data_IF_231062181854
#
_entry.id   IF_231062181854
#
_cell.length_a   1.000
_cell.length_b   1.000
_cell.length_c   1.000
_cell.angle_alpha   90.00
_cell.angle_beta   90.00
_cell.angle_gamma   90.00
#
_symmetry.space_group_name_H-M   'P 1'
#
loop_
_entity.id
_entity.type
_entity.pdbx_description
1 polymer ?
#
# COMPACT_ATOMS: atom_id res chain seq x y z
N UNK A 1 17.68 -1.47 -20.94
CA UNK A 1 15.51 -1.09 -20.26
C UNK A 1 14.70 -2.32 -20.33
N UNK A 2 14.43 -3.13 -21.79
CA UNK A 2 13.56 -4.27 -21.78
C UNK A 2 13.66 -5.39 -21.27
N UNK A 3 15.15 -5.63 -20.80
CA UNK A 3 15.34 -6.78 -19.87
C UNK A 3 15.42 -7.42 -19.32
N UNK A 4 15.23 -6.19 -18.47
CA UNK A 4 15.19 -5.81 -16.67
C UNK A 4 13.45 -6.23 -16.63
N UNK A 5 12.58 -5.99 -17.37
CA UNK A 5 11.28 -6.15 -17.24
C UNK A 5 10.42 -7.18 -17.69
N UNK A 6 11.62 -8.17 -17.97
CA UNK A 6 11.11 -9.94 -17.63
C UNK A 6 12.17 -10.71 -17.12
N UNK A 7 13.15 -10.05 -16.37
CA UNK A 7 14.06 -10.61 -15.61
C UNK A 7 13.76 -11.51 -14.14
N UNK A 8 13.54 -12.91 -14.25
CA UNK A 8 12.89 -13.28 -13.09
C UNK A 8 14.09 -13.57 -12.06
N UNK A 9 13.85 -12.35 -11.02
CA UNK A 9 14.92 -12.43 -9.71
C UNK A 9 14.72 -13.66 -9.12
N UNK A 10 15.53 -14.33 -8.33
CA UNK A 10 15.95 -15.53 -7.68
C UNK A 10 15.58 -14.67 -6.12
N UNK A 11 14.93 -14.98 -5.16
CA UNK A 11 14.41 -14.63 -3.86
C UNK A 11 14.67 -15.85 -2.56
N UNK A 12 14.92 -15.35 -1.61
CA UNK A 12 15.31 -15.94 -0.25
C UNK A 12 13.87 -15.59 0.14
N UNK A 13 12.74 -15.70 -0.17
CA UNK A 13 11.14 -15.78 0.47
C UNK A 13 11.17 -17.12 0.15
N UNK A 14 10.36 -17.34 1.47
CA UNK A 14 9.78 -18.82 1.44
C UNK A 14 8.86 -18.93 0.58
N UNK A 15 8.47 -20.00 0.41
CA UNK A 15 6.99 -20.62 -0.42
C UNK A 15 5.68 -20.18 0.49
N UNK A 16 5.92 -20.28 1.52
CA UNK A 16 4.82 -20.41 2.60
C UNK A 16 4.33 -18.89 2.81
N UNK A 17 5.05 -17.82 2.65
CA UNK A 17 4.52 -16.61 2.96
C UNK A 17 3.58 -16.23 1.58
N UNK A 18 3.57 -16.20 0.83
CA UNK A 18 2.45 -16.04 -0.47
C UNK A 18 1.27 -16.98 0.05
N UNK A 19 1.09 -18.52 0.20
CA UNK A 19 0.43 -19.10 1.48
C UNK A 19 -0.22 -18.01 2.30
N UNK A 20 0.07 -17.95 3.12
CA UNK A 20 0.00 -17.08 4.36
C UNK A 20 -0.84 -15.77 4.09
N UNK A 21 -0.25 -15.03 3.03
CA UNK A 21 -0.71 -13.92 2.08
C UNK A 21 -2.90 -13.84 1.85
N UNK A 22 -2.18 -15.23 0.98
CA UNK A 22 -3.77 -15.46 0.29
C UNK A 22 -4.51 -16.06 1.24
N UNK A 23 -4.57 -16.57 2.27
CA UNK A 23 -5.49 -16.83 3.68
C UNK A 23 -5.31 -15.86 4.39
N UNK A 24 -4.75 -14.29 4.86
CA UNK A 24 -5.21 -13.52 5.57
C UNK A 24 -5.88 -12.54 4.49
N UNK A 25 -6.16 -12.69 3.25
CA UNK A 25 -7.17 -12.33 2.28
C UNK A 25 -7.91 -13.23 2.62
N UNK A 26 -7.95 -14.45 1.92
CA UNK A 26 -9.22 -15.27 2.05
C UNK A 26 -9.96 -15.55 2.80
N UNK A 27 -9.65 -15.63 4.01
CA UNK A 27 -10.25 -16.31 5.11
C UNK A 27 -11.97 -14.80 5.43
N UNK A 28 -11.32 -13.20 5.72
CA UNK A 28 -12.26 -12.07 5.52
C UNK A 28 -13.16 -12.16 4.67
N UNK A 29 -12.60 -12.36 3.04
CA UNK A 29 -13.61 -12.46 1.68
C UNK A 29 -14.77 -13.49 2.06
N UNK A 30 -14.19 -14.93 1.80
CA UNK A 30 -15.51 -16.12 2.08
C UNK A 30 -16.35 -15.81 3.85
N UNK A 31 -15.66 -14.94 4.85
CA UNK A 31 -16.43 -15.11 5.74
C UNK A 31 -17.72 -13.59 5.45
N UNK A 32 -17.25 -12.71 4.93
CA UNK A 32 -18.05 -11.74 4.02
C UNK A 32 -19.02 -12.40 3.07
N UNK A 33 -18.83 -13.60 2.44
CA UNK A 33 -20.02 -14.15 1.33
C UNK A 33 -20.54 -14.99 2.07
N UNK A 34 -20.53 -15.71 3.11
CA UNK A 34 -21.02 -16.56 4.36
C UNK A 34 -21.77 -15.57 4.83
N UNK A 35 -21.57 -14.41 5.02
CA UNK A 35 -22.83 -13.66 5.85
C UNK A 35 -23.04 -12.88 5.33
N UNK A 36 -23.31 -12.53 3.91
CA UNK A 36 -24.00 -11.75 2.97
C UNK A 36 -23.34 -10.39 2.96
N UNK A 37 -22.14 -10.17 3.61
CA UNK A 37 -21.70 -8.43 4.16
C UNK A 37 -19.89 -8.63 3.41
N UNK A 38 -20.05 -8.49 1.66
CA UNK A 38 -19.40 -8.51 1.21
C UNK A 38 -18.38 -7.36 1.56
N UNK A 39 -19.04 -6.03 1.11
CA UNK A 39 -17.78 -5.11 1.81
C UNK A 39 -17.25 -4.65 2.94
N UNK A 40 -17.72 -5.44 4.11
CA UNK A 40 -17.11 -5.59 5.45
C UNK A 40 -16.37 -6.22 4.63
N UNK A 41 -16.18 -7.67 4.12
CA UNK A 41 -14.95 -8.70 3.88
C UNK A 41 -14.41 -8.13 3.30
N UNK A 42 -14.54 -7.35 2.57
CA UNK A 42 -13.28 -6.70 1.63
C UNK A 42 -12.09 -5.59 2.70
N UNK A 43 -12.86 -4.85 3.02
CA UNK A 43 -12.14 -3.78 3.93
C UNK A 43 -11.80 -4.85 5.12
N UNK A 44 -11.79 -6.05 5.67
CA UNK A 44 -11.25 -7.19 6.55
C UNK A 44 -9.75 -7.28 5.73
N UNK A 45 -10.40 -7.59 4.51
CA UNK A 45 -9.27 -8.51 3.35
C UNK A 45 -7.89 -7.60 3.00
N UNK A 46 -8.32 -6.09 3.03
CA UNK A 46 -7.31 -5.12 2.87
C UNK A 46 -6.37 -4.96 4.41
N UNK A 47 -6.71 -5.37 5.60
CA UNK A 47 -6.06 -5.21 6.79
C UNK A 47 -5.52 -6.21 6.71
N UNK A 48 -5.96 -7.15 6.09
CA UNK A 48 -5.16 -8.63 6.25
C UNK A 48 -3.91 -8.56 5.46
N UNK A 49 -3.37 -7.42 4.44
CA UNK A 49 -1.99 -7.80 3.93
C UNK A 49 -1.21 -6.74 5.26
N UNK A 50 -1.73 -6.73 6.51
CA UNK A 50 -0.38 -6.51 7.62
C UNK A 50 0.99 -8.12 7.62
N UNK A 51 -0.20 -8.96 7.73
CA UNK A 51 0.28 -10.06 7.13
C UNK A 51 1.87 -10.04 6.62
N UNK A 52 2.46 -9.30 5.61
CA UNK A 52 3.49 -8.90 4.87
C UNK A 52 4.37 -8.56 6.01
N UNK A 53 4.31 -7.91 6.78
CA UNK A 53 5.17 -7.35 7.73
C UNK A 53 5.98 -8.87 9.03
N UNK A 54 5.38 -9.51 8.36
CA UNK A 54 6.45 -10.71 9.20
C UNK A 54 7.94 -11.19 8.63
N UNK A 55 8.79 -10.51 9.31
CA UNK A 55 10.03 -10.32 8.75
C UNK A 55 10.76 -11.34 9.70
N UNK A 56 10.82 -12.06 11.28
CA UNK A 56 11.73 -11.87 11.88
C UNK A 56 11.78 -13.82 11.66
N UNK A 57 12.80 -14.31 12.43
CA UNK A 57 12.60 -15.99 12.87
C UNK A 57 12.70 -16.03 14.40
N UNK A 58 12.18 -14.94 14.62
CA UNK A 58 11.98 -15.60 16.07
C UNK A 58 9.98 -14.32 16.34
N UNK A 59 9.72 -15.73 17.09
CA UNK A 59 8.02 -15.23 17.00
C UNK A 59 7.64 -14.11 18.14
N UNK A 60 8.33 -14.31 18.95
CA UNK A 60 7.77 -12.79 19.76
C UNK A 60 8.19 -11.15 19.29
N UNK A 61 9.05 -11.58 18.32
CA UNK A 61 9.29 -10.38 17.92
C UNK A 61 8.62 -9.99 16.25
N UNK A 62 8.57 -10.95 15.80
CA UNK A 62 7.38 -11.12 14.50
C UNK A 62 6.47 -10.86 14.98
N UNK A 63 5.59 -11.21 15.88
CA UNK A 63 4.46 -11.01 16.60
C UNK A 63 4.13 -9.66 17.12
N UNK A 64 5.30 -8.72 17.98
CA UNK A 64 5.54 -7.27 18.35
C UNK A 64 5.30 -6.59 17.33
N UNK A 65 6.15 -6.96 16.44
CA UNK A 65 5.96 -6.34 14.73
C UNK A 65 4.93 -6.21 14.17
N UNK A 66 4.14 -7.53 14.02
CA UNK A 66 2.73 -7.38 13.29
C UNK A 66 2.03 -6.70 14.61
N UNK A 67 1.88 -6.94 15.47
CA UNK A 67 0.30 -6.31 16.63
C UNK A 67 0.78 -4.71 16.64
N UNK A 68 2.15 -4.10 16.61
CA UNK A 68 2.58 -3.18 15.96
C UNK A 68 1.94 -2.13 14.80
N UNK A 69 1.91 -3.31 13.73
CA UNK A 69 1.75 -2.77 12.08
C UNK A 69 -0.06 -3.13 12.22
N UNK A 70 -0.66 -3.70 12.99
CA UNK A 70 -1.68 -4.10 13.04
C UNK A 70 -2.31 -3.14 13.79
N UNK A 71 -1.96 -2.31 14.74
CA UNK A 71 -2.54 -1.19 15.09
C UNK A 71 -2.17 0.29 14.67
N UNK A 72 -1.27 0.29 13.95
CA UNK A 72 -1.14 1.53 13.04
C UNK A 72 -1.96 1.61 11.91
N UNK A 73 -2.00 0.32 11.16
CA UNK A 73 -3.14 0.03 10.26
C UNK A 73 -4.93 0.58 11.11
N UNK A 74 -5.21 0.15 12.10
CA UNK A 74 -6.40 0.52 12.41
C UNK A 74 -6.19 2.08 12.67
N UNK A 75 -5.29 2.71 12.86
CA UNK A 75 -4.92 4.21 13.19
C UNK A 75 -5.31 4.76 11.92
N UNK A 76 -4.68 4.12 11.17
CA UNK A 76 -4.23 4.84 9.62
C UNK A 76 -5.86 4.83 8.99
N UNK A 77 -6.56 3.99 9.47
CA UNK A 77 -7.88 3.85 8.33
C UNK A 77 -9.30 4.98 9.42
N UNK A 78 -9.08 5.28 10.82
CA UNK A 78 -9.61 5.65 12.42
C UNK A 78 -9.12 7.31 11.01
N UNK A 79 -8.01 7.93 11.40
CA UNK A 79 -7.64 8.95 10.41
C UNK A 79 -8.33 8.84 9.12
N UNK A 80 -7.95 8.89 8.28
CA UNK A 80 -8.60 8.66 7.00
C UNK A 80 -10.23 8.72 7.20
N UNK A 81 -10.80 8.26 8.07
CA UNK A 81 -12.27 8.10 8.60
C UNK A 81 -12.98 9.03 9.23
N UNK A 82 -12.01 10.00 9.39
CA UNK A 82 -12.38 11.40 10.86
C UNK A 82 -12.15 12.01 9.90
N UNK A 83 -11.34 12.65 9.09
CA UNK A 83 -10.56 13.66 8.50
C UNK A 83 -11.27 13.52 6.76
N UNK A 84 -12.07 12.92 6.38
CA UNK A 84 -12.50 12.00 4.94
C UNK A 84 -14.01 13.43 4.74
N UNK A 85 -14.22 13.88 5.67
CA UNK A 85 -15.52 14.83 5.74
C UNK A 85 -15.63 16.34 4.19
N UNK A 86 -13.93 16.57 3.94
CA UNK A 86 -14.06 17.27 3.03
C UNK A 86 -13.01 17.14 1.85
N UNK A 87 -13.21 17.69 0.76
CA UNK A 87 -12.57 16.87 -0.60
C UNK A 87 -10.84 18.04 -0.24
N UNK A 88 -11.07 18.93 0.38
CA UNK A 88 -9.57 20.38 0.17
C UNK A 88 -8.61 19.38 1.78
N UNK A 89 -9.46 19.35 2.50
CA UNK A 89 -8.64 19.09 4.08
C UNK A 89 -8.49 17.51 3.93
N UNK A 90 -9.57 16.80 3.13
CA UNK A 90 -8.68 15.63 3.01
C UNK A 90 -7.12 15.38 2.52
N UNK A 91 -6.79 15.98 1.21
CA UNK A 91 -5.47 16.36 0.70
C UNK A 91 -4.88 16.18 1.69
N UNK A 92 -4.63 17.70 2.30
CA UNK A 92 -3.86 18.08 3.52
C UNK A 92 -3.37 17.12 4.77
N UNK A 93 -4.55 16.48 5.04
CA UNK A 93 -4.63 15.46 6.24
C UNK A 93 -3.89 14.13 5.60
N UNK A 94 -4.18 13.90 4.42
CA UNK A 94 -3.16 12.58 3.75
C UNK A 94 -1.77 12.67 3.74
N UNK A 95 -1.42 13.83 3.58
CA UNK A 95 -0.26 14.27 2.98
C UNK A 95 0.40 14.39 4.67
N UNK A 96 0.02 15.08 5.12
CA UNK A 96 0.59 15.28 7.02
C UNK A 96 0.29 14.09 7.47
N UNK A 97 -0.50 12.94 6.85
CA UNK A 97 -0.32 11.51 7.17
C UNK A 97 0.99 10.85 6.99
N UNK A 98 1.08 11.02 6.02
CA UNK A 98 1.88 10.14 5.13
C UNK A 98 3.32 10.45 5.40
N UNK A 99 3.32 11.78 5.63
CA UNK A 99 4.72 12.52 6.34
C UNK A 99 5.25 11.62 7.65
N UNK A 100 3.85 11.94 8.96
CA UNK A 100 4.14 11.04 9.93
C UNK A 100 4.50 9.81 10.16
N UNK A 101 3.61 9.17 9.01
CA UNK A 101 4.24 7.68 8.69
C UNK A 101 5.48 7.05 8.24
N UNK A 102 5.72 8.26 7.28
CA UNK A 102 7.11 7.67 6.87
C UNK A 102 8.70 8.22 7.76
N UNK A 103 8.18 8.88 8.52
CA UNK A 103 8.75 9.59 9.62
C UNK A 103 8.73 8.38 10.43
N UNK A 104 7.79 7.76 10.94
CA UNK A 104 8.01 7.19 12.12
C UNK A 104 8.40 5.95 11.97
N UNK A 105 7.94 5.02 10.79
CA UNK A 105 8.83 3.78 10.22
C UNK A 105 10.40 4.08 9.98
N UNK A 106 10.72 5.36 9.73
CA UNK A 106 11.99 5.18 10.05
C UNK A 106 12.76 5.35 11.29
N UNK A 107 12.20 5.92 12.09
CA UNK A 107 12.47 6.03 13.95
C UNK A 107 12.28 4.46 14.45
N UNK A 108 11.36 4.17 13.71
CA UNK A 108 11.50 2.31 13.98
C UNK A 108 12.32 1.10 13.36
N UNK A 109 13.45 1.87 12.29
CA UNK A 109 14.32 0.90 11.71
C UNK A 109 13.30 0.05 10.76
N UNK A 110 11.84 0.27 10.75
CA UNK A 110 10.95 -0.57 9.31
C UNK A 110 11.05 -0.09 8.11
N UNK A 111 12.30 0.22 7.79
CA UNK A 111 12.32 1.19 6.11
C UNK A 111 12.27 -0.50 5.02
N UNK A 112 12.18 -1.80 5.84
CA UNK A 112 12.19 -2.97 4.38
C UNK A 112 10.80 -2.81 3.89
N UNK A 113 10.76 -3.53 2.41
CA UNK A 113 9.48 -3.46 1.62
C UNK A 113 8.25 -4.37 2.66
N UNK A 114 7.09 -4.10 2.49
CA UNK A 114 6.03 -2.99 2.64
C UNK A 114 6.77 -1.70 2.61
N UNK A 115 7.07 -1.29 4.25
CA UNK A 115 7.58 -0.26 4.43
C UNK A 115 6.11 0.27 4.84
N UNK A 116 5.59 2.01 4.23
CA UNK A 116 4.80 2.51 4.71
C UNK A 116 3.74 2.46 3.84
N UNK A 117 3.95 1.83 2.71
CA UNK A 117 2.91 1.33 1.46
C UNK A 117 1.20 1.44 2.31
N UNK A 118 1.17 0.21 3.16
CA UNK A 118 -0.11 -0.48 3.49
C UNK A 118 -0.78 0.51 4.30
N UNK A 119 0.10 1.44 5.35
CA UNK A 119 -0.85 2.32 6.03
C UNK A 119 -1.74 3.37 5.59
N UNK A 120 -0.62 3.72 4.10
CA UNK A 120 -0.97 5.12 3.07
C UNK A 120 -2.65 4.46 2.41
N UNK A 121 -1.69 3.37 1.61
CA UNK A 121 -3.00 2.59 1.51
C UNK A 121 -4.11 2.59 1.95
N UNK A 122 -4.61 1.72 3.03
CA UNK A 122 -5.37 2.29 3.60
C UNK A 122 -6.16 3.35 4.41
N UNK A 123 -5.56 4.19 4.59
CA UNK A 123 -5.62 5.84 5.03
C UNK A 123 -6.20 6.26 3.46
N UNK A 124 -5.56 6.39 2.13
CA UNK A 124 -6.18 6.69 1.40
C UNK A 124 -7.43 6.72 0.77
N UNK A 125 -7.51 4.91 0.99
CA UNK A 125 -9.37 4.40 0.82
C UNK A 125 -10.31 4.98 1.82
N UNK A 126 -9.62 4.72 3.47
CA UNK A 126 -10.64 5.67 4.05
C UNK A 126 -10.85 7.04 3.98
N UNK A 127 -9.79 7.84 3.45
CA UNK A 127 -9.84 9.36 3.03
C UNK A 127 -11.17 9.86 1.72
N UNK A 128 -11.26 8.68 1.27
CA UNK A 128 -12.52 8.84 -0.33
C UNK A 128 -13.63 7.93 0.22
N UNK A 129 -14.05 7.16 1.00
CA UNK A 129 -15.23 6.59 1.50
C UNK A 129 -16.41 7.74 1.69
N UNK A 130 -17.15 7.56 2.02
CA UNK A 130 -18.72 8.38 1.84
C UNK A 130 -18.68 8.37 3.83
N UNK A 131 -18.57 9.81 3.66
CA UNK A 131 -18.53 10.35 5.58
C UNK A 131 -19.61 9.88 5.87
N UNK A 132 -19.72 9.29 6.85
CA UNK A 132 -20.95 8.95 7.67
C UNK A 132 -20.80 8.27 9.66
N UNK A 133 -20.47 9.36 10.35
CA UNK A 133 -20.53 9.03 11.39
C UNK A 133 -21.27 7.59 11.89
N UNK A 134 -22.17 7.01 11.54
CA UNK A 134 -22.72 5.85 12.27
C UNK A 134 -21.88 4.73 11.99
N UNK A 135 -21.56 4.80 10.34
CA UNK A 135 -20.73 3.36 10.08
C UNK A 135 -18.73 3.22 10.30
N UNK A 136 -18.79 4.47 10.82
CA UNK A 136 -17.26 4.84 11.03
C UNK A 136 -16.61 3.52 12.09
N UNK A 137 -17.56 2.99 12.96
CA UNK A 137 -16.81 2.28 14.17
C UNK A 137 -17.37 1.19 13.61
N UNK A 138 -18.16 0.70 12.62
CA UNK A 138 -18.69 -0.54 11.97
C UNK A 138 -17.41 -0.73 10.84
N UNK A 139 -16.89 0.04 10.24
CA UNK A 139 -15.77 -0.18 9.25
C UNK A 139 -14.56 -0.05 9.66
N UNK A 140 -14.44 0.19 11.04
CA UNK A 140 -12.76 -0.18 11.88
C UNK A 140 -13.11 -0.75 12.37
N UNK A 141 -14.31 -1.69 12.95
CA UNK A 141 -14.57 -3.12 13.32
C UNK A 141 -14.14 -4.05 11.95
N UNK A 142 -14.14 -4.19 11.13
CA UNK A 142 -13.85 -5.08 10.04
C UNK A 142 -12.39 -4.49 9.84
N UNK A 143 -12.17 -3.63 9.57
CA UNK A 143 -10.61 -3.53 9.31
C UNK A 143 -9.93 -4.30 10.84
N UNK A 144 -10.33 -4.25 12.24
CA UNK A 144 -9.87 -4.74 12.96
C UNK A 144 -9.79 -6.54 13.15
N UNK A 145 -11.47 -6.96 12.74
CA UNK A 145 -10.85 -8.48 12.48
C UNK A 145 -10.51 -8.86 11.02
N UNK A 146 -10.03 -8.05 10.23
CA UNK A 146 -9.06 -8.34 9.51
C UNK A 146 -7.51 -8.12 9.93
N UNK A 147 -6.85 -7.38 10.88
CA UNK A 147 -5.85 -7.57 11.45
C UNK A 147 -6.08 -8.64 12.70
N UNK A 148 -7.01 -8.69 12.91
CA UNK A 148 -6.70 -10.02 14.24
C UNK A 148 -6.81 -11.34 13.61
N UNK A 149 -7.27 -11.81 12.72
CA UNK A 149 -7.36 -12.46 11.99
C UNK A 149 -5.60 -13.07 10.98
N UNK A 150 -4.94 -12.08 10.51
CA UNK A 150 -3.25 -12.23 9.94
C UNK A 150 -2.46 -12.44 11.57
N UNK A 151 -2.99 -11.51 12.22
CA UNK A 151 -1.98 -11.84 14.18
C UNK A 151 -2.42 -13.40 14.87
N UNK A 152 -3.26 -13.78 14.14
CA UNK A 152 -3.85 -15.30 14.37
C UNK A 152 -2.94 -15.83 13.47
N UNK A 153 -2.95 -15.76 12.05
CA UNK A 153 -2.61 -16.63 10.80
C UNK A 153 -0.81 -16.70 11.32
N UNK A 154 -0.83 -15.30 11.58
CA UNK A 154 1.17 -15.11 12.19
C UNK A 154 1.37 -16.37 13.34
N UNK A 155 1.05 -16.04 14.51
CA UNK A 155 1.09 -16.42 15.42
C UNK A 155 1.19 -18.26 15.44
N UNK A 156 -0.31 -18.86 14.78
CA UNK A 156 0.24 -20.02 13.81
C UNK A 156 1.04 -20.47 13.14
N UNK A 157 1.15 -19.77 12.57
CA UNK A 157 3.10 -19.76 11.70
C UNK A 157 4.05 -19.82 11.97
N UNK A 158 4.04 -18.87 12.89
CA UNK A 158 5.22 -18.89 14.26
C UNK A 158 5.74 -19.79 14.63
N UNK A 159 4.54 -20.95 15.53
CA UNK A 159 4.72 -21.68 15.90
C UNK A 159 4.95 -22.77 15.21
N UNK A 160 4.87 -23.23 14.18
CA UNK A 160 4.44 -24.16 12.99
C UNK A 160 6.58 -24.18 12.66
N UNK A 161 6.45 -22.69 12.45
CA UNK A 161 7.76 -22.58 11.25
C UNK A 161 8.90 -22.03 12.46
N UNK A 162 8.98 -21.19 13.31
CA UNK A 162 10.14 -20.91 14.22
C UNK A 162 10.71 -21.93 14.74
N UNK A 163 11.79 -22.77 14.90
CA UNK A 163 12.82 -23.58 15.22
C UNK A 163 13.26 -22.20 15.97
N UNK A 164 13.63 -22.73 17.55
CA UNK A 164 14.56 -21.83 18.48
C UNK A 164 16.07 -21.57 17.69
N UNK A 165 15.71 -20.76 16.96
CA UNK A 165 17.58 -19.82 16.72
C UNK A 165 17.55 -18.56 16.94
N UNK A 166 18.43 -18.70 17.83
CA UNK A 166 19.49 -17.89 18.50
C UNK A 166 20.09 -17.64 17.62
N UNK A 167 19.19 -16.67 16.16
CA UNK A 167 20.28 -16.06 15.39
C UNK A 167 20.17 -14.38 15.82
N UNK A 168 20.60 -13.98 16.57
CA UNK A 168 21.64 -12.63 16.35
C UNK A 168 22.20 -12.22 15.22
N UNK A 169 21.70 -11.41 14.12
CA UNK A 169 22.39 -11.04 12.92
C UNK A 169 21.94 -10.03 12.92
N UNK A 170 22.50 -8.55 13.52
CA UNK A 170 22.99 -7.77 12.68
C UNK A 170 22.44 -6.52 11.50
N UNK A 171 21.83 -5.32 12.21
CA UNK A 171 21.52 -4.45 11.27
C UNK A 171 23.05 -3.67 11.39
N UNK A 172 23.39 -3.67 10.08
CA UNK A 172 24.33 -3.00 9.43
C UNK A 172 23.00 -1.78 8.96
N UNK A 173 22.73 -0.67 9.97
CA UNK A 173 21.94 0.39 9.59
C UNK A 173 22.78 1.12 9.16
N UNK A 174 22.87 1.45 7.65
CA UNK A 174 23.49 2.79 7.08
C UNK A 174 22.76 3.89 7.79
N UNK A 175 22.95 4.48 8.56
CA UNK A 175 22.30 5.53 9.60
C UNK A 175 22.40 6.37 7.85
N UNK A 176 21.29 7.03 7.40
CA UNK A 176 21.09 8.39 6.76
C UNK A 176 21.08 9.74 7.94
N UNK A 177 22.16 10.52 6.89
CA UNK A 177 21.64 11.52 8.05
C UNK A 177 20.45 12.14 8.26
N UNK A 178 20.06 12.48 9.77
CA UNK A 178 18.19 12.67 9.99
C UNK A 178 17.45 14.14 9.24
N UNK A 179 18.89 15.22 8.46
CA UNK A 179 18.34 15.87 7.95
C UNK A 179 17.86 15.60 6.66
N UNK A 180 18.36 14.18 5.43
CA UNK A 180 18.33 13.62 4.70
C UNK A 180 16.51 13.36 4.62
N UNK A 181 16.63 11.99 5.82
CA UNK A 181 15.25 11.68 5.99
C UNK A 181 14.03 12.45 6.42
N UNK A 182 13.86 13.69 6.88
CA UNK A 182 13.30 14.39 6.92
C UNK A 182 12.58 15.41 6.15
N UNK A 183 13.64 15.83 4.98
CA UNK A 183 13.46 15.88 3.32
C UNK A 183 12.57 14.95 2.56
N UNK A 184 13.02 14.01 3.05
CA UNK A 184 12.60 12.61 2.26
C UNK A 184 11.10 12.54 2.34
N UNK A 185 10.64 12.18 4.12
CA UNK A 185 9.67 12.20 4.43
C UNK A 185 8.63 13.47 4.21
N UNK A 186 9.05 14.83 4.15
CA UNK A 186 8.11 15.64 3.60
C UNK A 186 7.63 15.93 2.06
N UNK A 187 8.93 15.60 1.16
CA UNK A 187 8.40 15.08 -0.20
C UNK A 187 7.50 14.19 -0.29
N UNK A 188 7.83 13.08 0.55
CA UNK A 188 6.79 11.99 0.02
C UNK A 188 5.14 12.28 0.92
N UNK A 189 5.08 12.91 1.62
CA UNK A 189 4.08 13.77 2.39
C UNK A 189 3.53 14.58 1.47
N UNK A 190 4.21 15.69 0.87
CA UNK A 190 3.64 16.55 0.21
C UNK A 190 3.00 15.84 -1.51
N UNK A 191 3.92 14.80 -1.85
CA UNK A 191 3.42 14.45 -3.26
C UNK A 191 2.13 13.32 -2.94
N UNK A 192 1.97 12.53 -1.94
CA UNK A 192 1.21 11.69 -1.80
C UNK A 192 -0.68 12.30 -1.17
N UNK A 193 -0.55 13.67 -0.76
CA UNK A 193 -1.06 14.49 -0.51
C UNK A 193 -1.47 15.36 -1.68
N UNK A 194 -0.56 16.09 -2.53
CA UNK A 194 -0.84 16.40 -3.98
C UNK A 194 -1.60 15.65 -4.86
N UNK A 195 -1.42 14.04 -5.16
CA UNK A 195 -2.01 13.25 -5.68
C UNK A 195 -3.27 13.41 -4.98
N UNK A 196 -3.65 13.46 -4.23
CA UNK A 196 -5.11 13.31 -3.55
C UNK A 196 -5.93 14.50 -4.17
N UNK A 197 -5.28 15.53 -3.96
CA UNK A 197 -5.79 17.22 -4.31
C UNK A 197 -6.18 17.37 -5.97
N UNK A 198 -4.98 16.53 -6.65
CA UNK A 198 -5.53 16.93 -8.19
C UNK A 198 -6.38 15.67 -8.61
N UNK A 199 -6.28 14.06 -7.88
CA UNK A 199 -7.53 13.24 -8.16
C UNK A 199 -8.76 13.99 -8.11
N UNK A 200 -9.04 14.68 -6.34
CA UNK A 200 -10.39 15.65 -6.48
C UNK A 200 -10.62 16.49 -7.17
N UNK A 201 -9.74 17.52 -7.56
CA UNK A 201 -9.93 18.72 -8.83
C UNK A 201 -10.44 18.03 -9.72
N UNK A 202 -9.74 16.85 -10.41
CA UNK A 202 -9.96 16.38 -11.27
C UNK A 202 -11.51 15.34 -11.15
N UNK A 203 -11.99 15.62 -10.17
CA UNK A 203 -13.28 14.78 -10.34
C UNK A 203 -13.38 13.76 -10.67
N UNK A 204 -11.78 12.85 -10.17
CA UNK A 204 -12.27 11.40 -10.58
C UNK A 204 -13.07 10.59 -9.78
N UNK A 205 -13.20 9.47 -10.31
CA UNK A 205 -14.35 8.52 -9.72
C UNK A 205 -13.83 7.85 -8.66
N UNK A 206 -12.70 7.68 -8.52
CA UNK A 206 -11.61 6.20 -7.71
C UNK A 206 -10.43 7.51 -7.44
N UNK A 207 -10.47 8.33 -6.76
CA UNK A 207 -9.47 8.94 -5.96
C UNK A 207 -8.41 8.66 -5.47
N UNK A 208 -8.49 7.63 -4.56
CA UNK A 208 -7.60 6.82 -3.84
C UNK A 208 -6.81 5.56 -4.49
N UNK A 209 -6.95 5.54 -5.55
CA UNK A 209 -6.02 4.81 -6.57
C UNK A 209 -4.92 5.94 -6.80
N UNK A 210 -4.68 7.03 -7.34
CA UNK A 210 -3.77 7.93 -7.42
C UNK A 210 -2.60 8.17 -6.18
N UNK A 211 -3.23 8.67 -4.75
CA UNK A 211 -1.96 8.72 -3.81
C UNK A 211 -1.62 7.42 -3.79
N UNK A 212 -2.32 6.21 -4.09
CA UNK A 212 -1.64 4.68 -3.80
C UNK A 212 -0.87 4.39 -5.01
N UNK A 213 -0.91 4.83 -6.11
CA UNK A 213 -0.25 4.42 -7.25
C UNK A 213 1.36 5.56 -7.19
N UNK A 214 0.80 6.85 -6.75
CA UNK A 214 2.03 7.67 -6.35
C UNK A 214 2.93 7.15 -5.00
N UNK A 215 2.36 6.48 -4.02
CA UNK A 215 3.22 6.00 -2.89
C UNK A 215 4.12 4.85 -3.55
N UNK A 216 3.21 3.81 -4.76
CA UNK A 216 3.96 2.51 -5.24
C UNK A 216 5.19 2.68 -5.62
N UNK A 217 4.84 3.45 -6.30
CA UNK A 217 6.34 4.62 -7.61
C UNK A 217 7.79 5.15 -7.06
N UNK A 218 7.15 5.68 -6.01
CA UNK A 218 8.12 6.64 -4.59
C UNK A 218 8.90 5.36 -3.91
N UNK A 219 8.36 3.92 -3.89
CA UNK A 219 9.27 3.11 -3.16
C UNK A 219 10.40 2.66 -3.71
N UNK A 220 10.68 2.88 -5.12
CA UNK A 220 12.20 2.70 -6.03
C UNK A 220 13.16 3.41 -4.79
N UNK A 221 14.16 2.11 -4.61
CA UNK A 221 15.26 2.57 -4.04
C UNK A 221 16.30 3.58 -4.58
N UNK A 222 16.21 4.09 -5.85
CA UNK A 222 16.89 4.89 -7.00
C UNK A 222 16.19 5.78 -7.56
N UNK A 223 16.38 6.53 -8.08
CA UNK A 223 15.82 7.52 -9.55
C UNK A 223 15.29 6.29 -10.66
N UNK A 224 16.62 6.01 -11.28
CA UNK A 224 16.28 4.84 -12.10
C UNK A 224 15.22 3.49 -11.97
N UNK A 225 15.48 3.56 -10.27
CA UNK A 225 14.12 2.06 -10.27
C UNK A 225 12.71 2.70 -9.92
N UNK A 226 12.65 4.07 -9.45
CA UNK A 226 11.21 4.93 -9.42
C UNK A 226 11.00 5.18 -11.18
N UNK A 227 11.42 5.40 -11.31
CA UNK A 227 11.33 5.35 -13.48
C UNK A 227 10.55 4.18 -14.02
N UNK A 228 11.55 2.90 -13.92
CA UNK A 228 11.10 1.95 -14.09
C UNK A 228 9.95 1.18 -13.46
N UNK A 229 10.19 1.36 -12.14
CA UNK A 229 8.67 1.14 -11.34
C UNK A 229 7.55 1.96 -12.15
N UNK A 230 7.37 2.98 -12.43
CA UNK A 230 6.29 3.99 -13.48
C UNK A 230 5.94 3.16 -14.66
N UNK A 231 6.84 2.93 -15.27
CA UNK A 231 7.06 2.57 -16.38
C UNK A 231 6.17 0.82 -16.45
N UNK A 232 6.67 0.22 -15.38
CA UNK A 232 6.20 -1.28 -14.77
C UNK A 232 4.68 -1.16 -14.86
N UNK A 233 4.37 -0.07 -13.69
CA UNK A 233 2.98 0.05 -13.31
C UNK A 233 1.70 0.32 -14.72
N UNK A 234 2.11 1.54 -15.11
CA UNK A 234 1.37 1.88 -15.69
C UNK A 234 1.14 0.82 -17.19
N UNK A 235 2.08 0.42 -17.34
CA UNK A 235 1.94 -0.74 -19.01
C UNK A 235 1.31 -2.21 -18.09
N UNK A 236 1.45 -2.50 -16.46
CA UNK A 236 1.43 -3.81 -16.37
C UNK A 236 -0.08 -3.84 -15.69
N UNK A 237 -0.75 -2.66 -15.74
CA UNK A 237 -2.02 -2.07 -15.42
C UNK A 237 -2.94 -2.17 -16.58
N UNK A 238 -2.11 -1.35 -17.78
CA UNK A 238 -2.94 -1.78 -18.91
C UNK A 238 -3.36 -3.00 -19.15
N UNK A 239 -2.40 -4.30 -19.27
CA UNK A 239 -2.38 -5.50 -18.96
C UNK A 239 -3.48 -6.19 -18.80
N UNK A 240 -3.43 -5.64 -17.23
CA UNK A 240 -4.41 -6.33 -16.54
C UNK A 240 -5.62 -5.44 -16.33
N UNK A 241 -6.12 -4.22 -17.22
CA UNK A 241 -7.23 -4.15 -17.14
C UNK A 241 -7.73 -4.55 -18.30
N UNK A 242 -7.03 -5.20 -19.57
CA UNK A 242 -7.10 -5.99 -20.83
C UNK A 242 -7.80 -7.54 -20.48
N UNK A 243 -6.75 -8.04 -19.05
CA UNK A 243 -7.17 -9.30 -18.26
C UNK A 243 -8.75 -9.40 -17.67
N UNK A 244 -8.99 -8.24 -17.00
CA UNK A 244 -10.16 -7.41 -16.02
C UNK A 244 -11.38 -7.71 -17.25
N UNK A 245 -11.13 -7.20 -17.59
CA UNK A 245 -12.11 -6.98 -19.03
C UNK A 245 -12.56 -8.16 -20.08
N UNK A 246 -11.64 -9.29 -20.26
CA UNK A 246 -11.64 -10.58 -20.41
C UNK A 246 -12.81 -11.25 -19.57
N UNK A 247 -12.09 -11.54 -18.17
CA UNK A 247 -13.00 -12.09 -16.95
C UNK A 247 -14.17 -11.81 -16.78
N UNK A 248 -14.62 -10.37 -16.87
CA UNK A 248 -16.10 -9.69 -16.62
C UNK A 248 -16.80 -9.88 -17.86
N UNK A 249 -16.46 -10.62 -18.63
CA UNK A 249 -17.42 -11.48 -19.93
C UNK A 249 -17.79 -12.53 -19.94
N UNK A 250 -16.95 -13.16 -18.84
CA UNK A 250 -17.30 -14.81 -18.32
C UNK A 250 -18.45 -14.54 -17.30
N UNK A 251 -19.24 -13.34 -16.92
CA UNK A 251 -19.99 -13.10 -15.82
C UNK A 251 -19.83 -14.38 -14.88
N UNK A 252 -18.32 -14.30 -14.11
CA UNK A 252 -18.17 -14.65 -12.88
C UNK A 252 -19.21 -14.89 -11.83
N UNK A 253 -19.53 -15.80 -10.79
CA UNK A 253 -20.31 -16.11 -9.91
C UNK A 253 -19.66 -15.64 -8.54
N UNK A 254 -20.46 -14.91 -7.99
CA UNK A 254 -19.71 -14.12 -6.55
C UNK A 254 -18.62 -15.08 -5.78
N UNK A 255 -18.89 -16.61 -5.84
CA UNK A 255 -17.95 -17.58 -5.26
C UNK A 255 -16.31 -17.62 -6.34
N UNK A 256 -16.85 -17.96 -7.37
CA UNK A 256 -15.90 -17.29 -8.25
C UNK A 256 -14.98 -16.14 -7.74
N UNK A 257 -15.52 -15.07 -7.78
CA UNK A 257 -14.93 -13.89 -7.39
C UNK A 257 -13.73 -13.81 -5.87
N UNK A 258 -14.72 -14.80 -5.25
CA UNK A 258 -13.62 -15.13 -3.96
C UNK A 258 -12.27 -15.67 -4.39
N UNK A 259 -12.90 -17.03 -4.33
CA UNK A 259 -11.40 -17.48 -5.58
C UNK A 259 -10.67 -16.43 -6.02
N UNK A 260 -11.31 -16.31 -7.04
CA UNK A 260 -10.21 -15.51 -8.13
C UNK A 260 -9.69 -14.59 -6.97
N UNK A 261 -10.23 -14.27 -5.82
CA UNK A 261 -9.28 -12.96 -5.11
C UNK A 261 -7.96 -14.13 -4.35
N UNK A 262 -8.40 -14.81 -3.68
CA UNK A 262 -7.63 -15.60 -3.04
C UNK A 262 -6.08 -16.11 -4.07
N UNK A 263 -6.94 -16.29 -4.78
CA UNK A 263 -5.62 -16.73 -6.45
C UNK A 263 -5.19 -15.99 -6.99
N UNK A 264 -5.17 -14.88 -6.89
CA UNK A 264 -4.67 -13.56 -7.49
C UNK A 264 -4.21 -13.32 -6.25
N UNK A 265 -4.05 -13.24 -5.07
CA UNK A 265 -3.26 -12.62 -4.26
C UNK A 265 -1.80 -13.82 -3.85
N UNK A 266 -2.11 -14.98 -4.04
CA UNK A 266 -1.19 -16.04 -4.12
C UNK A 266 -0.27 -15.49 -5.52
N UNK A 267 -0.76 -15.62 -6.41
CA UNK A 267 0.41 -15.08 -7.55
C UNK A 267 0.93 -13.49 -7.36
N UNK A 268 0.19 -12.68 -7.06
CA UNK A 268 0.79 -11.34 -6.72
C UNK A 268 2.03 -11.08 -5.52
N UNK A 269 1.62 -12.14 -4.62
CA UNK A 269 2.77 -12.02 -3.26
C UNK A 269 4.45 -13.33 -4.20
N UNK A 270 3.22 -14.35 -5.08
CA UNK A 270 4.85 -14.92 -5.57
C UNK A 270 5.59 -14.46 -6.68
N UNK A 271 5.21 -13.22 -7.13
CA UNK A 271 5.31 -12.58 -8.21
C UNK A 271 6.46 -11.19 -8.15
N UNK A 272 5.41 -10.44 -6.99
CA UNK A 272 6.25 -9.03 -6.80
C UNK A 272 7.10 -8.85 -6.45
N UNK A 273 8.27 -10.16 -5.60
CA UNK A 273 9.59 -10.14 -5.11
C UNK A 273 10.49 -10.19 -6.33
N UNK A 274 9.96 -11.03 -7.45
CA UNK A 274 10.46 -11.75 -8.46
C UNK A 274 10.36 -10.73 -9.70
N UNK A 275 9.58 -10.11 -10.23
CA UNK A 275 8.72 -9.02 -11.14
C UNK A 275 8.05 -8.34 -11.19
N UNK A 276 7.96 -7.33 -10.77
CA UNK A 276 7.04 -6.50 -10.32
C UNK A 276 6.05 -6.07 -11.26
N UNK A 277 6.65 -5.58 -12.75
CA UNK A 277 5.94 -5.69 -13.82
C UNK A 277 4.91 -7.12 -14.14
N UNK A 278 4.96 -8.11 -13.74
CA UNK A 278 3.87 -9.50 -13.67
C UNK A 278 3.41 -9.37 -12.41
N UNK A 279 4.01 -8.91 -11.85
CA UNK A 279 3.02 -8.72 -10.43
C UNK A 279 2.09 -7.94 -10.51
N UNK A 280 2.23 -6.73 -11.10
CA UNK A 280 1.08 -5.41 -11.57
C UNK A 280 -0.02 -5.73 -12.31
N UNK A 281 0.53 -6.61 -13.09
CA UNK A 281 -0.86 -7.08 -14.03
C UNK A 281 -2.09 -7.59 -12.91
N UNK A 282 -1.74 -8.43 -12.31
CA UNK A 282 -2.34 -9.24 -11.66
C UNK A 282 -3.03 -8.78 -10.07
N UNK A 283 -1.60 -7.65 -9.73
CA UNK A 283 -2.32 -6.65 -8.61
C UNK A 283 -3.44 -6.10 -8.95
N UNK A 284 -3.73 -5.30 -10.49
CA UNK A 284 -4.62 -4.81 -11.33
C UNK A 284 -5.81 -5.43 -10.75
N UNK A 285 -5.45 -6.81 -11.18
CA UNK A 285 -7.45 -7.70 -11.55
C UNK A 285 -7.86 -7.86 -10.42
N UNK A 286 -6.70 -7.73 -8.96
CA UNK A 286 -7.18 -8.53 -7.68
C UNK A 286 -7.97 -6.97 -6.64
N UNK A 287 -7.27 -5.71 -7.01
CA UNK A 287 -7.39 -4.47 -6.86
C UNK A 287 -8.90 -4.23 -7.29
N UNK A 288 -9.56 -4.74 -8.65
CA UNK A 288 -10.51 -3.49 -8.91
C UNK A 288 -11.53 -5.19 -8.35
N UNK A 289 -11.43 -6.30 -8.33
CA UNK A 289 -12.29 -7.65 -7.57
C UNK A 289 -12.59 -7.02 -6.35
N UNK A 290 -11.24 -6.46 -5.11
CA UNK A 290 -11.43 -5.89 -4.44
C UNK A 290 -12.43 -4.55 -4.16
N UNK A 291 -12.24 -3.54 -5.20
CA UNK A 291 -12.66 -2.16 -5.36
C UNK A 291 -14.01 -2.27 -5.40
N UNK A 292 -15.11 -3.53 -6.60
CA UNK A 292 -16.23 -3.11 -6.81
C UNK A 292 -16.77 -4.52 -6.33
N UNK A 293 -18.20 -4.63 -6.77
CA UNK A 293 -19.12 -6.17 -6.02
C UNK A 293 -19.76 -6.20 -6.85
N UNK A 294 -19.39 -7.57 -7.88
CA UNK A 294 -20.14 -8.28 -9.04
C UNK A 294 -20.81 -8.17 -9.62
N UNK A 295 -21.93 -7.80 -8.96
CA UNK A 295 -23.18 -7.26 -9.44
C UNK A 295 -23.09 -5.78 -10.14
N UNK A 296 -21.99 -4.72 -9.97
CA UNK A 296 -22.44 -3.62 -10.15
C UNK A 296 -20.92 -3.33 -11.31
N UNK A 297 -20.17 -3.86 -11.46
CA UNK A 297 -18.69 -4.03 -12.87
C UNK A 297 -19.83 -4.57 -13.75
N UNK A 298 -20.77 -5.47 -13.75
CA UNK A 298 -21.50 -6.26 -15.38
C UNK A 298 -21.68 -4.59 -15.93
N UNK A 299 -22.64 -3.43 -15.03
CA UNK A 299 -23.57 -2.59 -15.62
C UNK A 299 -22.03 -0.97 -16.45
N UNK A 300 -21.18 -1.40 -15.58
CA UNK A 300 -20.25 -0.49 -16.02
C UNK A 300 -19.12 -0.22 -16.12
N UNK A 301 -18.19 -1.82 -16.45
CA UNK A 301 -17.17 -2.09 -16.63
C UNK A 301 -16.21 -1.11 -17.71
N UNK A 302 -16.62 -0.75 -18.68
CA UNK A 302 -16.09 -0.10 -19.24
C UNK A 302 -15.00 1.26 -18.80
N UNK A 303 -16.53 2.72 -18.38
CA UNK A 303 -16.00 3.44 -17.51
C UNK A 303 -14.94 3.23 -16.51
N UNK A 304 -15.54 2.33 -15.63
CA UNK A 304 -14.66 1.92 -14.60
C UNK A 304 -12.85 1.70 -14.99
N UNK A 305 -12.79 1.01 -15.95
CA UNK A 305 -11.52 0.54 -16.75
C UNK A 305 -11.26 1.72 -16.81
N UNK A 306 -11.46 2.44 -17.51
CA UNK A 306 -10.91 3.89 -18.35
C UNK A 306 -10.59 4.37 -17.23
N UNK A 307 -11.64 5.10 -16.16
CA UNK A 307 -11.28 5.57 -14.86
C UNK A 307 -9.84 4.84 -13.80
N UNK A 308 -10.20 3.73 -13.92
CA UNK A 308 -8.92 3.36 -12.99
C UNK A 308 -7.34 3.28 -14.29
N UNK A 309 -7.36 3.31 -15.47
CA UNK A 309 -5.88 3.78 -16.34
C UNK A 309 -5.84 5.08 -15.93
N UNK A 310 -6.64 5.91 -15.90
CA UNK A 310 -5.89 7.78 -16.21
C UNK A 310 -5.45 7.75 -14.65
N UNK A 311 -6.23 6.82 -12.80
CA UNK A 311 -6.07 7.28 -11.93
C UNK A 311 -5.03 6.65 -11.88
N UNK A 312 -4.16 5.34 -11.77
CA UNK A 312 -2.68 4.65 -11.93
C UNK A 312 -1.94 5.89 -12.62
N UNK A 313 -1.80 5.87 -14.39
CA UNK A 313 -1.22 6.97 -15.04
C UNK A 313 -1.03 8.38 -14.18
N UNK A 314 -1.70 9.26 -14.06
CA UNK A 314 -1.94 10.32 -13.05
C UNK A 314 -0.98 9.73 -11.49
N UNK A 315 -1.05 8.86 -11.10
CA UNK A 315 -0.17 8.77 -9.62
C UNK A 315 1.37 8.04 -9.67
N UNK A 316 1.07 7.42 -11.28
CA UNK A 316 2.66 7.19 -11.18
C UNK A 316 3.50 8.20 -11.97
N UNK A 317 2.93 8.75 -12.76
CA UNK A 317 3.53 10.10 -13.17
C UNK A 317 4.25 11.41 -11.90
N UNK A 318 3.24 11.70 -10.57
CA UNK A 318 3.60 12.24 -9.83
C UNK A 318 4.63 11.46 -9.08
N UNK A 319 4.30 9.77 -8.61
CA UNK A 319 5.58 9.65 -8.54
C UNK A 319 6.77 9.54 -8.88
N UNK A 320 7.16 9.08 -9.67
CA UNK A 320 8.19 9.39 -10.99
C UNK A 320 8.65 11.04 -10.45
N UNK A 321 8.02 11.97 -10.51
CA UNK A 321 8.25 13.30 -10.27
C UNK A 321 9.00 13.17 -8.64
N UNK A 322 7.96 12.80 -8.19
CA UNK A 322 8.19 12.48 -6.51
C UNK A 322 9.84 11.72 -5.84
N UNK A 323 9.80 10.59 -6.63
CA UNK A 323 10.90 10.05 -6.66
C UNK A 323 12.37 10.86 -7.16
N UNK A 324 11.70 11.40 -8.32
CA UNK A 324 12.97 12.13 -9.19
C UNK A 324 13.19 13.56 -8.15
N UNK A 325 12.84 13.86 -7.46
CA UNK A 325 12.75 15.19 -6.13
C UNK A 325 13.66 14.40 -5.08
N UNK A 326 13.45 13.18 -5.01
CA UNK A 326 14.33 12.34 -3.53
C UNK A 326 15.02 12.21 -4.02
N UNK A 327 15.45 11.70 -5.11
CA UNK A 327 17.26 11.82 -5.91
C UNK A 327 18.18 12.19 -6.01
N UNK A 328 17.62 13.81 -6.29
CA UNK A 328 18.29 14.84 -7.08
C UNK A 328 19.19 15.39 -6.29
N UNK A 329 20.47 14.99 -6.18
CA UNK A 329 21.50 15.63 -4.88
C UNK A 329 21.66 16.72 -4.67
N UNK A 330 21.31 17.84 -5.48
CA UNK A 330 21.65 19.28 -5.66
C UNK A 330 20.20 19.88 -4.71
N UNK A 331 18.74 19.75 -4.96
CA UNK A 331 18.18 19.82 -3.94
C UNK A 331 18.02 19.24 -2.74
N UNK A 332 18.32 17.73 -2.25
CA UNK A 332 19.01 17.58 -0.95
C UNK A 332 19.77 18.35 -0.47
N UNK A 333 20.84 19.12 -1.00
CA UNK A 333 21.82 19.37 -0.41
C UNK A 333 21.47 20.59 0.07
N UNK A 334 20.56 21.83 -1.10
CA UNK A 334 19.96 23.29 -0.67
C UNK A 334 19.12 22.70 0.09
N UNK A 335 18.31 21.94 0.44
CA UNK A 335 17.11 21.94 1.60
C UNK A 335 17.74 21.50 2.74
N UNK A 336 18.85 20.86 2.94
CA UNK A 336 19.72 20.70 4.19
C UNK A 336 20.55 21.58 4.22
N UNK A 337 21.02 22.52 3.93
CA UNK A 337 21.60 23.96 3.62
C UNK A 337 20.60 25.01 4.50
N UNK A 338 19.25 24.76 4.17
CA UNK A 338 18.31 25.93 4.32
C UNK A 338 18.02 25.69 6.19
N UNK A 339 17.43 24.50 5.98
CA UNK A 339 17.31 23.89 7.57
C UNK A 339 18.35 23.96 8.31
N UNK A 340 19.58 24.08 8.50
CA UNK A 340 20.95 24.09 9.19
C UNK A 340 20.95 26.06 9.35
N UNK A 341 20.68 26.59 8.02
CA UNK A 341 20.83 28.13 7.88
C UNK A 341 19.77 28.43 8.79
N UNK A 342 18.53 27.87 8.91
CA UNK A 342 16.90 28.28 9.47
C UNK A 342 17.09 28.31 11.17
N UNK A 343 17.48 26.84 11.52
CA UNK A 343 17.91 26.67 13.14
C UNK A 343 19.09 27.30 13.65
N UNK A 344 20.14 27.71 12.81
CA UNK A 344 21.25 28.44 13.58
C UNK A 344 20.69 29.92 13.21
N UNK A 345 19.39 30.56 12.70
CA UNK A 345 19.24 31.82 13.03
C UNK A 345 17.50 31.99 14.22
N UNK A 346 17.26 30.59 14.26
CA UNK A 346 16.85 30.49 15.76
C UNK A 346 17.29 30.39 16.90
N UNK A 347 18.34 29.76 17.00
CA UNK A 347 19.35 29.16 18.31
C UNK A 347 20.32 30.76 18.20
N UNK A 348 20.44 31.89 17.47
CA UNK A 348 20.85 33.03 17.68
C UNK A 348 19.90 34.09 18.30
N UNK A 349 18.27 33.74 18.68
CA UNK A 349 17.38 34.52 19.02
C UNK A 349 16.99 34.23 20.25
N UNK A 350 17.71 33.06 20.57
CA UNK A 350 17.28 32.61 22.54
C UNK A 350 18.70 32.81 22.43
#
# INVERSE_FOLDING_TARGET
MLKQLFEFRETDRKWHIPVLAGLSVGIPILAGYFTGNMAGGKLASMAGLVILYIHSLSITKSMVTLMACSFGIMVSFSVGSLFGFNAYIAPLALGLYAFVVHLGLYYLKMTRPPGNFFFIMIASVAFCMPFSLKSIPQNIGYIGIGTMISCTLGLIYGLLTFKNSNSENQTIGITKNKYVNLVESVTFGFMVGFALLLANLLKLENPYWVPTSCAAVMQGASSKHVWQRSIQRILGTFIGLGLTWGVLLLHPTSLTFCIGIIVLQLIVEFLVVRNYGMAVIFITVLTIFLAESGNTLAANSTTLITARFFDILLGSILGAVGGWLLYNERLHFIATRQIRKTRMLISRRK
#
